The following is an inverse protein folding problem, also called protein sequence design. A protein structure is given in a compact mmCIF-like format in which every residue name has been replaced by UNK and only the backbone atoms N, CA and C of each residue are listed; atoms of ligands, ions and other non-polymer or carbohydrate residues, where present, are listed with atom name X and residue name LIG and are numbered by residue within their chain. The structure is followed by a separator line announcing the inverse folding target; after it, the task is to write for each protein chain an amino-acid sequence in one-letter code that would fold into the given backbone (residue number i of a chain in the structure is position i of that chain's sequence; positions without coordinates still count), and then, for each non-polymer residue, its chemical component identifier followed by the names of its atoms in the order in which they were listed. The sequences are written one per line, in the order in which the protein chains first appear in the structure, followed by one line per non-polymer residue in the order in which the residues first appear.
data_IF_020673844208
#
_entry.id   IF_020673844208
#
_cell.length_a   1.000
_cell.length_b   1.000
_cell.length_c   1.000
_cell.angle_alpha   90.00
_cell.angle_beta   90.00
_cell.angle_gamma   90.00
#
_symmetry.space_group_name_H-M   'P 1'
#
loop_
_entity.id
_entity.type
_entity.pdbx_description
1 polymer ?
#
# COMPACT_ATOMS: atom_id res chain seq x y z
N UNK A 1 57.61 5.39 -37.38
CA UNK A 1 56.96 4.50 -38.45
C UNK A 1 56.49 3.50 -37.42
N UNK A 2 55.07 3.48 -37.90
CA UNK A 2 54.10 2.51 -37.25
C UNK A 2 53.33 1.09 -37.73
N UNK A 3 52.90 0.35 -36.90
CA UNK A 3 52.13 -0.53 -37.41
C UNK A 3 51.62 -1.92 -36.27
N UNK A 4 50.37 -1.58 -36.18
CA UNK A 4 49.24 -2.27 -36.20
C UNK A 4 49.60 -3.63 -35.98
N UNK A 5 48.35 -3.76 -34.84
CA UNK A 5 47.97 -4.63 -33.90
C UNK A 5 47.31 -5.07 -32.95
N UNK A 6 46.38 -5.11 -32.02
CA UNK A 6 45.28 -5.39 -32.35
C UNK A 6 44.62 -4.48 -31.60
N UNK A 7 43.09 -4.06 -31.57
CA UNK A 7 42.50 -3.26 -31.30
C UNK A 7 41.03 -4.84 -30.82
N UNK A 8 41.20 -5.02 -29.36
CA UNK A 8 39.91 -5.65 -29.13
C UNK A 8 39.37 -5.02 -27.82
N UNK A 9 38.70 -3.71 -28.37
CA UNK A 9 37.64 -3.49 -27.83
C UNK A 9 36.91 -3.65 -27.41
N UNK A 10 37.06 -3.89 -26.21
CA UNK A 10 36.02 -5.00 -24.61
C UNK A 10 35.31 -3.77 -23.83
N UNK A 11 35.18 -2.99 -23.77
CA UNK A 11 34.37 -2.38 -22.84
C UNK A 11 33.33 -2.92 -22.97
N UNK A 12 32.81 -3.35 -21.42
CA UNK A 12 31.73 -3.62 -21.09
C UNK A 12 30.89 -2.19 -20.96
N UNK A 13 30.04 -1.91 -21.35
CA UNK A 13 29.01 -1.23 -21.12
C UNK A 13 28.37 -2.17 -20.14
N UNK A 14 29.13 -1.95 -18.70
CA UNK A 14 28.06 -2.21 -17.47
C UNK A 14 26.72 -1.40 -17.16
N UNK A 15 26.23 -1.64 -17.83
CA UNK A 15 24.40 -1.50 -17.60
C UNK A 15 24.62 -1.04 -16.05
N UNK A 16 24.31 0.12 -15.62
CA UNK A 16 24.03 0.10 -14.15
C UNK A 16 22.68 0.00 -14.28
N UNK A 17 23.04 -1.30 -13.57
CA UNK A 17 21.60 -1.90 -13.22
C UNK A 17 20.72 -0.10 -12.55
N UNK A 18 19.71 0.09 -13.30
CA UNK A 18 18.60 0.66 -12.17
C UNK A 18 18.60 0.61 -11.45
N UNK A 19 18.98 0.26 -9.80
CA UNK A 19 18.85 0.54 -8.25
C UNK A 19 17.46 0.42 -8.33
N UNK A 20 16.57 -0.59 -7.81
CA UNK A 20 15.30 0.38 -7.77
C UNK A 20 15.03 0.92 -6.88
N UNK A 21 14.78 2.69 -6.81
CA UNK A 21 14.66 2.99 -5.83
C UNK A 21 13.91 2.40 -5.01
N UNK A 22 14.00 2.64 -3.22
CA UNK A 22 13.38 1.99 -2.60
C UNK A 22 12.11 3.10 -2.02
N UNK A 23 11.20 3.22 -2.02
CA UNK A 23 9.95 4.19 -1.78
C UNK A 23 9.68 3.92 -0.71
N UNK A 24 9.52 4.69 0.11
CA UNK A 24 8.75 4.86 1.73
C UNK A 24 6.98 5.12 1.55
N UNK A 25 6.08 3.82 2.32
CA UNK A 25 5.09 4.49 1.91
C UNK A 25 4.65 4.70 3.74
N UNK A 26 3.63 4.96 4.21
CA UNK A 26 2.77 4.93 5.43
C UNK A 26 1.25 4.61 5.35
N UNK A 27 1.29 3.66 5.94
CA UNK A 27 -0.08 3.36 6.44
C UNK A 27 -1.09 3.43 7.51
N UNK A 28 -1.69 4.15 7.65
CA UNK A 28 -2.41 4.64 8.91
C UNK A 28 -3.55 3.71 9.56
N UNK A 29 -3.80 3.90 10.31
CA UNK A 29 -4.83 2.92 11.22
C UNK A 29 -5.66 3.81 11.96
N UNK A 30 -6.59 3.64 12.14
CA UNK A 30 -7.86 4.49 12.79
C UNK A 30 -8.49 3.68 14.01
N UNK A 31 -8.28 3.31 14.91
CA UNK A 31 -9.11 2.93 15.95
C UNK A 31 -9.97 3.87 16.40
N UNK A 32 -10.96 3.13 16.51
CA UNK A 32 -12.37 3.88 17.08
C UNK A 32 -13.53 3.15 17.19
N UNK A 33 -14.65 3.61 18.32
CA UNK A 33 -15.45 2.92 18.22
C UNK A 33 -16.25 1.82 17.01
N UNK A 34 -16.57 1.07 17.12
CA UNK A 34 -16.72 -0.07 16.21
C UNK A 34 -18.43 0.39 15.74
N UNK A 35 -19.15 0.72 14.52
CA UNK A 35 -20.22 0.95 13.92
C UNK A 35 -21.30 -0.85 14.47
N UNK A 36 -20.90 -1.53 13.78
CA UNK A 36 -21.03 -2.89 14.41
C UNK A 36 -21.43 -3.15 15.55
N UNK A 37 -22.71 -3.84 16.19
CA UNK A 37 -22.86 -3.79 17.21
C UNK A 37 -22.02 -4.98 17.95
N UNK A 38 -22.07 -6.23 17.23
CA UNK A 38 -21.11 -7.62 18.10
C UNK A 38 -19.52 -7.20 17.89
N UNK A 39 -19.06 -6.27 18.13
CA UNK A 39 -17.44 -5.71 17.86
C UNK A 39 -17.77 -4.21 19.03
N UNK A 40 -16.45 -4.00 19.99
CA UNK A 40 -16.65 -2.78 20.73
C UNK A 40 -15.39 -1.95 19.92
N UNK A 41 -15.07 -2.42 18.87
CA UNK A 41 -13.97 -1.57 18.02
C UNK A 41 -13.55 -2.05 16.67
N UNK A 42 -13.30 -1.00 16.36
CA UNK A 42 -12.48 -1.57 14.53
C UNK A 42 -11.65 -0.52 14.90
N UNK A 43 -10.56 -1.04 13.76
CA UNK A 43 -8.94 0.04 13.66
C UNK A 43 -8.43 -0.63 11.98
N UNK A 44 -9.35 0.19 11.18
CA UNK A 44 -9.36 0.01 9.92
C UNK A 44 -8.19 1.03 9.18
N UNK A 45 -7.38 0.41 7.90
CA UNK A 45 -6.79 1.55 7.17
C UNK A 45 -7.51 2.64 7.03
N UNK A 46 -7.44 3.36 7.67
CA UNK A 46 -8.07 5.06 7.02
C UNK A 46 -7.03 5.80 5.84
N UNK A 47 -5.81 5.90 6.33
CA UNK A 47 -5.33 6.72 4.92
C UNK A 47 -4.00 5.91 4.45
N UNK A 48 -3.22 5.96 3.26
CA UNK A 48 -2.25 5.78 2.73
C UNK A 48 -1.45 6.81 2.21
N UNK A 49 -0.55 7.33 2.99
CA UNK A 49 0.17 8.33 2.82
C UNK A 49 1.61 8.53 2.37
N UNK A 50 2.68 9.74 1.64
CA UNK A 50 3.58 9.80 1.21
C UNK A 50 4.83 9.85 1.97
N UNK A 51 4.11 10.82 3.18
CA UNK A 51 4.82 11.14 3.83
C UNK A 51 4.64 10.97 5.64
N UNK A 52 6.09 11.72 6.73
CA UNK A 52 5.23 11.49 7.93
C UNK A 52 4.90 12.47 8.33
N UNK A 53 4.91 13.85 7.53
CA UNK A 53 4.37 14.69 7.99
C UNK A 53 2.85 15.00 7.84
N UNK A 54 2.26 13.98 6.35
CA UNK A 54 1.06 13.92 6.61
C UNK A 54 0.65 13.29 7.71
N UNK A 55 1.34 11.94 8.02
CA UNK A 55 0.66 10.89 9.11
C UNK A 55 0.70 11.81 10.39
N UNK A 56 1.45 12.98 10.80
CA UNK A 56 1.18 13.73 11.87
C UNK A 56 0.12 14.56 11.83
N UNK A 57 -0.12 15.04 10.47
CA UNK A 57 -0.97 16.15 10.16
C UNK A 57 -2.93 15.59 10.44
N UNK A 58 -2.34 13.86 9.84
CA UNK A 58 -3.75 13.27 10.23
C UNK A 58 -4.07 12.69 11.29
N UNK A 59 -2.85 12.45 12.33
CA UNK A 59 -2.91 12.20 13.53
C UNK A 59 -3.62 13.45 14.60
N UNK A 60 -3.24 14.77 14.17
CA UNK A 60 -3.24 15.77 14.56
C UNK A 60 -5.20 16.44 14.19
N UNK A 61 -5.81 15.81 13.25
CA UNK A 61 -7.21 16.38 12.50
C UNK A 61 -8.47 15.45 12.79
N UNK A 62 -7.83 14.37 13.79
CA UNK A 62 -9.00 13.33 14.31
C UNK A 62 -8.93 12.80 15.46
N UNK A 63 -8.31 14.05 16.64
CA UNK A 63 -8.37 13.38 17.59
C UNK A 63 -9.60 12.74 18.54
N UNK A 64 -10.52 12.27 18.03
CA UNK A 64 -11.63 11.06 18.66
C UNK A 64 -10.74 9.95 17.92
N UNK A 65 -10.28 10.02 17.32
CA UNK A 65 -9.54 8.84 16.45
C UNK A 65 -8.37 8.21 17.13
N UNK A 66 -7.94 7.30 17.45
CA UNK A 66 -6.30 6.76 17.98
C UNK A 66 -5.53 6.52 16.91
N UNK A 67 -5.62 6.99 15.79
CA UNK A 67 -4.51 7.15 14.72
C UNK A 67 -3.46 6.83 15.50
N UNK A 68 -2.79 5.80 14.45
CA UNK A 68 -1.87 4.91 14.26
C UNK A 68 -0.79 4.58 13.00
N UNK A 69 0.25 4.43 12.49
CA UNK A 69 0.85 4.44 11.05
C UNK A 69 2.00 3.75 11.24
N UNK A 70 2.19 2.81 10.47
CA UNK A 70 3.45 2.30 10.09
C UNK A 70 3.98 2.25 8.61
N UNK A 71 5.47 2.26 8.55
CA UNK A 71 5.85 2.41 7.48
C UNK A 71 6.16 1.28 6.11
N UNK A 72 5.75 1.22 5.26
CA UNK A 72 6.43 -0.04 4.51
C UNK A 72 7.68 0.40 3.37
N UNK A 73 7.79 -0.65 2.79
CA UNK A 73 9.32 0.07 1.51
C UNK A 73 8.69 -1.02 0.70
N UNK A 74 8.43 0.03 -0.92
CA UNK A 74 8.23 -0.43 -1.80
C UNK A 74 9.24 -0.45 -2.82
N UNK A 75 9.45 -1.05 -3.98
CA UNK A 75 10.52 -1.50 -4.51
C UNK A 75 10.11 -0.62 -5.86
N UNK A 76 10.39 0.01 -6.42
CA UNK A 76 10.04 1.09 -7.90
C UNK A 76 11.06 0.56 -8.59
N UNK A 77 11.02 -0.05 -9.74
CA UNK A 77 11.15 -0.45 -10.90
C UNK A 77 11.25 0.85 -11.94
N UNK A 78 10.45 1.65 -11.52
CA UNK A 78 10.03 2.88 -12.35
C UNK A 78 10.94 4.10 -12.01
N UNK A 79 11.09 4.75 -10.87
CA UNK A 79 11.92 5.78 -10.43
C UNK A 79 11.29 6.55 -10.40
N UNK A 80 11.57 7.82 -9.19
CA UNK A 80 10.51 8.35 -8.93
C UNK A 80 9.73 8.43 -7.43
N UNK A 81 9.49 9.41 -6.92
CA UNK A 81 8.81 9.01 -5.40
C UNK A 81 7.53 8.94 -5.34
N UNK A 82 6.36 8.55 -4.53
CA UNK A 82 5.34 8.65 -4.39
C UNK A 82 4.57 9.79 -4.60
N UNK A 83 3.33 9.94 -5.28
CA UNK A 83 2.26 11.45 -4.95
C UNK A 83 0.95 11.54 -4.51
N UNK A 84 0.67 12.39 -4.12
CA UNK A 84 -0.83 12.25 -4.26
C UNK A 84 -1.57 12.26 -4.92
N UNK A 85 -2.23 11.15 -5.04
CA UNK A 85 -3.53 10.79 -6.15
C UNK A 85 -3.20 9.52 -7.07
N UNK A 86 -1.84 8.94 -6.65
CA UNK A 86 -1.08 7.59 -7.01
C UNK A 86 -2.09 6.03 -6.88
N UNK A 87 -2.12 5.49 -7.41
CA UNK A 87 -3.29 4.31 -6.60
C UNK A 87 -1.45 3.37 -6.21
N UNK A 88 -2.14 2.36 -5.01
CA UNK A 88 -1.00 1.49 -4.69
C UNK A 88 -2.69 0.21 -4.32
N UNK A 89 -1.84 -0.89 -4.28
CA UNK A 89 -2.70 -2.16 -4.13
C UNK A 89 -2.07 -3.04 -2.99
N UNK A 90 -2.48 -2.92 -1.91
CA UNK A 90 -2.49 -3.80 -0.49
C UNK A 90 -2.95 -5.20 -0.61
N UNK A 91 -1.83 -6.15 -0.71
CA UNK A 91 -2.28 -7.39 -0.16
C UNK A 91 -2.73 -8.41 1.39
N UNK A 92 -4.08 -8.81 1.18
CA UNK A 92 -4.29 -9.30 2.62
C UNK A 92 -4.14 -10.63 2.45
N UNK A 93 -3.52 -11.51 3.11
CA UNK A 93 -3.82 -12.64 3.23
C UNK A 93 -5.39 -13.55 3.67
N UNK A 94 -6.05 -12.27 4.93
CA UNK A 94 -7.39 -12.31 5.06
C UNK A 94 -8.17 -11.12 4.59
N UNK A 95 -9.75 -11.47 4.13
CA UNK A 95 -10.55 -10.68 4.78
C UNK A 95 -11.42 -11.25 5.80
N UNK A 96 -11.17 -10.63 7.12
CA UNK A 96 -12.44 -10.61 7.76
C UNK A 96 -13.94 -9.94 7.50
N UNK A 97 -14.70 -10.62 7.23
CA UNK A 97 -15.99 -10.14 6.92
C UNK A 97 -16.49 -8.94 8.53
N UNK A 98 -17.16 -7.54 8.15
CA UNK A 98 -17.36 -6.85 9.13
C UNK A 98 -19.16 -6.58 9.15
N UNK A 99 -19.77 -6.72 8.39
CA UNK A 99 -21.30 -7.56 8.51
C UNK A 99 -21.62 -8.46 7.38
N UNK A 100 -23.36 -8.93 7.37
CA UNK A 100 -23.70 -9.54 7.01
C UNK A 100 -25.07 -9.01 6.56
N UNK A 101 -25.19 -8.98 5.13
CA UNK A 101 -26.47 -8.33 4.28
C UNK A 101 -28.19 -9.16 5.07
N UNK A 102 -28.64 -8.11 4.52
CA UNK A 102 -30.14 -9.10 4.55
C UNK A 102 -30.83 -10.51 3.95
N UNK A 103 -29.47 -10.61 3.36
CA UNK A 103 -29.57 -12.17 2.48
C UNK A 103 -28.64 -13.16 3.21
N UNK A 104 -27.64 -12.35 4.16
CA UNK A 104 -26.79 -13.54 4.70
C UNK A 104 -25.69 -13.49 4.26
N UNK A 105 -25.41 -12.61 3.32
CA UNK A 105 -23.95 -12.57 2.25
C UNK A 105 -23.21 -12.11 3.13
N UNK A 106 -21.79 -12.26 3.54
CA UNK A 106 -20.76 -11.62 4.01
C UNK A 106 -20.18 -9.76 2.87
N UNK A 107 -20.59 -9.20 3.80
CA UNK A 107 -19.83 -8.05 3.26
C UNK A 107 -18.69 -7.83 3.63
N UNK A 108 -17.86 -7.31 2.90
CA UNK A 108 -16.62 -6.85 2.94
C UNK A 108 -16.03 -5.75 2.06
N UNK A 109 -15.61 -4.54 2.73
CA UNK A 109 -15.29 -3.53 2.43
C UNK A 109 -14.92 -2.60 4.13
N UNK A 110 -15.14 -2.83 4.78
CA UNK A 110 -14.37 -2.27 6.00
C UNK A 110 -13.73 -3.44 6.85
N UNK A 111 -12.44 -3.90 6.62
CA UNK A 111 -11.71 -4.59 7.35
C UNK A 111 -11.72 -4.33 8.70
N UNK A 112 -11.91 -5.22 9.98
CA UNK A 112 -12.14 -4.49 11.27
C UNK A 112 -10.71 -4.51 11.76
N UNK A 113 -9.62 -5.06 11.40
CA UNK A 113 -8.13 -4.67 11.86
C UNK A 113 -7.02 -5.38 10.36
N UNK A 114 -7.06 -4.77 9.50
CA UNK A 114 -6.73 -5.06 7.90
C UNK A 114 -4.91 -4.98 9.12
N UNK A 115 -4.16 -6.02 7.77
CA UNK A 115 -2.72 -5.73 7.66
C UNK A 115 -1.99 -7.00 6.77
N UNK A 116 -1.79 -5.74 5.97
CA UNK A 116 -1.47 -6.41 4.32
C UNK A 116 0.03 -6.86 4.53
N UNK A 117 -0.03 -7.38 3.63
CA UNK A 117 1.59 -8.36 3.83
C UNK A 117 2.33 -7.55 2.27
N UNK A 118 1.86 -7.07 1.60
CA UNK A 118 2.15 -6.64 0.62
C UNK A 118 1.83 -5.99 0.13
N UNK A 119 2.66 -4.40 -0.31
CA UNK A 119 2.23 -3.45 -1.08
C UNK A 119 2.75 -3.09 -2.41
N UNK A 120 2.23 -3.00 -3.55
CA UNK A 120 2.72 -3.02 -4.64
C UNK A 120 2.34 -1.50 -5.62
N UNK A 121 2.49 -1.04 -6.41
CA UNK A 121 2.41 -0.17 -7.49
C UNK A 121 1.39 -0.08 -8.49
N UNK A 122 1.72 -1.74 -8.99
CA UNK A 122 0.53 -1.68 -10.19
C UNK A 122 -0.44 -3.45 -9.26
N UNK A 123 -1.20 -3.34 -10.25
CA UNK A 123 -2.09 -4.42 -10.17
C UNK A 123 -1.41 -5.70 -10.56
N UNK A 124 -1.09 -5.51 -11.66
CA UNK A 124 -0.08 -6.84 -12.48
C UNK A 124 1.09 -7.62 -11.29
N UNK A 125 1.74 -6.30 -10.79
CA UNK A 125 2.44 -7.04 -9.97
C UNK A 125 2.01 -7.57 -8.53
N UNK A 126 0.71 -6.94 -8.04
CA UNK A 126 -0.23 -7.72 -6.73
C UNK A 126 -0.21 -8.79 -7.22
N UNK A 127 -1.00 -8.87 -8.89
CA UNK A 127 -1.50 -10.55 -8.92
C UNK A 127 -0.17 -11.28 -8.80
N UNK A 128 0.62 -10.68 -9.23
CA UNK A 128 1.65 -11.94 -9.57
C UNK A 128 2.45 -12.59 -8.69
N UNK A 129 2.58 -11.25 -7.57
CA UNK A 129 3.81 -12.15 -6.44
C UNK A 129 2.58 -12.52 -5.02
N UNK A 130 1.34 -11.91 -5.36
CA UNK A 130 0.24 -12.07 -4.37
C UNK A 130 -0.66 -12.76 -4.86
N UNK A 131 -1.02 -13.70 -5.72
CA UNK A 131 -2.09 -14.72 -6.46
C UNK A 131 -2.76 -15.00 -5.08
N UNK A 132 -2.76 -15.29 -3.91
CA UNK A 132 -3.16 -16.44 -3.34
C UNK A 132 -3.81 -15.17 -1.96
N UNK A 133 -3.71 -14.00 -2.14
CA UNK A 133 -4.59 -12.77 -1.77
C UNK A 133 -5.48 -12.08 -1.86
N UNK A 134 -6.07 -11.39 -1.13
CA UNK A 134 -7.51 -10.17 -1.76
C UNK A 134 -6.63 -9.18 -1.71
N UNK A 135 -6.79 -8.25 -2.75
CA UNK A 135 -5.93 -7.16 -2.99
C UNK A 135 -7.17 -5.69 -3.02
N UNK A 136 -6.54 -4.79 -2.20
CA UNK A 136 -7.17 -3.65 -1.93
C UNK A 136 -6.65 -2.61 -2.73
N UNK A 137 -7.43 -1.90 -3.75
CA UNK A 137 -6.99 -1.10 -4.22
C UNK A 137 -6.87 0.03 -3.29
N UNK A 138 -6.26 1.03 -2.97
CA UNK A 138 -6.30 2.65 -2.47
C UNK A 138 -5.69 3.56 -3.57
N UNK A 139 -6.12 4.59 -3.10
CA UNK A 139 -5.33 6.34 -3.48
C UNK A 139 -4.51 6.53 -2.37
N UNK A 140 -3.39 6.25 -2.73
CA UNK A 140 -2.30 8.06 -1.67
C UNK A 140 -2.74 9.29 -1.56
N UNK A 141 -3.31 9.69 -0.44
CA UNK A 141 -3.84 11.03 0.57
C UNK A 141 -5.40 10.81 0.49
N UNK A 142 -6.00 9.74 -0.46
CA UNK A 142 -7.39 9.40 0.13
C UNK A 142 -7.33 8.90 2.06
N UNK A 143 -8.72 9.42 2.40
CA UNK A 143 -8.75 9.58 4.01
C UNK A 143 -10.11 9.40 3.91
N UNK A 144 -10.01 8.25 4.97
CA UNK A 144 -12.03 7.66 5.22
C UNK A 144 -11.89 6.95 6.54
N UNK A 145 -12.21 7.52 7.78
CA UNK A 145 -12.34 6.99 8.82
C UNK A 145 -12.88 5.89 8.99
N UNK A 146 -13.81 5.39 8.20
CA UNK A 146 -14.23 4.01 8.00
C UNK A 146 -13.56 3.21 7.40
N UNK A 147 -12.30 3.54 6.49
CA UNK A 147 -11.80 3.24 5.76
C UNK A 147 -11.79 3.64 4.34
N UNK A 148 -10.25 3.19 3.28
CA UNK A 148 -9.81 3.85 2.36
C UNK A 148 -9.98 2.50 1.53
N UNK A 149 -10.28 2.60 0.28
CA UNK A 149 -10.24 1.55 -0.75
C UNK A 149 -11.26 1.04 -1.04
N UNK A 150 -10.67 0.00 -1.87
CA UNK A 150 -11.52 -1.27 -2.68
C UNK A 150 -11.33 -2.31 -2.65
N UNK A 151 -11.96 -3.05 -2.03
CA UNK A 151 -11.23 -4.67 -2.18
C UNK A 151 -11.53 -5.38 -3.99
N UNK A 152 -10.26 -5.97 -4.71
CA UNK A 152 -10.66 -6.18 -5.95
C UNK A 152 -11.07 -7.73 -5.47
N UNK A 153 -12.25 -8.15 -6.81
CA UNK A 153 -12.16 -9.67 -7.07
C UNK A 153 -10.82 -10.54 -7.36
#
# INVERSE_FOLDING_TARGET
MPSISEAIGRWKKTGKGEEADVINVFIAFGKQKSPFPDLDYIEPIIAVLATEEECAALEASYEEVKVSWETRRIHNSLGGGLSDGEVLYLAHASLEPYDVDSDGNQIYGIMQSPNPEGVFLTEEEARRNAQDYYLQKVTVGEVSILGVGEILD
#
